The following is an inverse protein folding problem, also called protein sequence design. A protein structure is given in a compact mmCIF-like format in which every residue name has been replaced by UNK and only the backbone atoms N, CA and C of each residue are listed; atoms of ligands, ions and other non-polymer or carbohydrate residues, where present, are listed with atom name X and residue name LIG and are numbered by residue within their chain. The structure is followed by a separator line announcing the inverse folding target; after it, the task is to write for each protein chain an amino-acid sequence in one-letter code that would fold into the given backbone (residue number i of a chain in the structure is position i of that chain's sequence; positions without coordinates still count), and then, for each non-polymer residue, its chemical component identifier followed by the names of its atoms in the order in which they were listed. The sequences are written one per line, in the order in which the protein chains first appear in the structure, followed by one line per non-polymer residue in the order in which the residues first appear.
data_IF_572817441778
#
_entry.id   IF_572817441778
#
_cell.length_a   1.000
_cell.length_b   1.000
_cell.length_c   1.000
_cell.angle_alpha   90.00
_cell.angle_beta   90.00
_cell.angle_gamma   90.00
#
_symmetry.space_group_name_H-M   'P 1'
#
loop_
_entity.id
_entity.type
_entity.pdbx_description
1 polymer ?
#
# COMPACT_ATOMS: atom_id res chain seq x y z
N UNK A 1 3.40 -10.71 -30.14
CA UNK A 1 3.50 -12.09 -28.97
C UNK A 1 5.27 -11.66 -28.12
N UNK A 2 5.21 -11.36 -27.70
CA UNK A 2 6.47 -11.02 -26.90
C UNK A 2 6.75 -12.17 -25.71
N UNK A 3 8.29 -12.77 -26.32
CA UNK A 3 8.94 -13.90 -25.82
C UNK A 3 8.58 -13.37 -24.41
N UNK A 4 8.26 -14.65 -23.38
CA UNK A 4 8.16 -15.14 -22.00
C UNK A 4 8.90 -15.16 -21.93
N UNK A 5 10.63 -14.31 -21.33
CA UNK A 5 11.84 -15.41 -20.77
C UNK A 5 11.50 -15.50 -19.36
N UNK A 6 11.43 -16.90 -19.28
CA UNK A 6 11.62 -17.58 -17.96
C UNK A 6 12.87 -17.32 -17.37
N UNK A 7 13.07 -17.05 -15.82
CA UNK A 7 14.69 -16.93 -15.58
C UNK A 7 14.52 -18.07 -14.35
N UNK A 8 15.78 -17.98 -14.06
CA UNK A 8 16.02 -18.72 -12.56
C UNK A 8 16.35 -17.91 -11.79
N UNK A 9 15.77 -18.29 -10.41
CA UNK A 9 15.69 -17.56 -9.28
C UNK A 9 16.98 -17.27 -8.60
N UNK A 10 17.92 -18.32 -8.97
CA UNK A 10 19.39 -17.81 -8.55
C UNK A 10 19.77 -16.61 -8.89
N UNK A 11 19.50 -15.88 -10.13
CA UNK A 11 20.15 -14.66 -10.82
C UNK A 11 19.02 -13.65 -10.27
N UNK A 12 18.06 -14.15 -9.47
CA UNK A 12 17.28 -12.26 -8.85
C UNK A 12 18.12 -12.35 -7.52
N UNK A 13 18.02 -13.73 -6.76
CA UNK A 13 19.00 -13.64 -5.49
C UNK A 13 20.09 -13.00 -5.46
N UNK A 14 21.33 -13.30 -6.56
CA UNK A 14 22.83 -12.60 -6.49
C UNK A 14 22.18 -11.05 -6.88
N UNK A 15 21.41 -10.57 -7.55
CA UNK A 15 21.38 -9.80 -7.87
C UNK A 15 20.70 -8.48 -6.54
N UNK A 16 19.65 -9.28 -5.54
CA UNK A 16 19.49 -8.46 -4.45
C UNK A 16 20.44 -8.32 -3.49
N UNK A 17 21.09 -9.69 -3.37
CA UNK A 17 22.47 -9.75 -2.44
C UNK A 17 23.73 -8.60 -2.72
N UNK A 18 23.58 -8.19 -4.08
CA UNK A 18 24.75 -7.43 -4.71
C UNK A 18 24.07 -5.83 -4.31
N UNK A 19 22.22 -5.46 -4.18
CA UNK A 19 22.46 -4.42 -3.20
C UNK A 19 21.86 -4.32 -1.91
N UNK A 20 21.46 -5.29 -1.22
CA UNK A 20 22.24 -5.50 0.26
C UNK A 20 23.13 -4.97 0.56
N UNK A 21 24.36 -5.27 -0.05
CA UNK A 21 25.87 -4.77 0.44
C UNK A 21 25.87 -3.48 0.17
N UNK A 22 25.78 -3.31 -1.55
CA UNK A 22 25.86 -1.49 -1.69
C UNK A 22 24.82 -0.92 -1.16
N UNK A 23 23.48 -0.99 -0.56
CA UNK A 23 22.46 -0.12 -0.16
C UNK A 23 22.25 -0.25 1.77
N UNK A 24 22.80 -1.09 2.09
CA UNK A 24 22.92 -1.16 3.31
C UNK A 24 21.69 -1.71 3.66
N UNK A 25 20.87 -2.49 2.91
CA UNK A 25 19.43 -3.05 3.36
C UNK A 25 19.48 -4.12 3.83
N UNK A 26 18.63 -3.92 4.97
CA UNK A 26 17.71 -5.37 5.62
C UNK A 26 17.57 -6.45 4.77
N UNK A 27 17.76 -8.22 5.21
CA UNK A 27 17.34 -8.79 4.48
C UNK A 27 16.03 -9.09 3.97
N UNK A 28 15.44 -8.67 3.17
CA UNK A 28 13.95 -8.67 2.55
C UNK A 28 13.75 -9.96 1.82
N UNK A 29 12.38 -10.35 1.59
CA UNK A 29 11.64 -11.35 1.01
C UNK A 29 12.09 -10.74 -0.61
N UNK A 30 12.86 -11.23 -1.78
CA UNK A 30 12.92 -10.79 -2.91
C UNK A 30 11.58 -10.76 -3.76
N UNK A 31 10.90 -11.56 -3.22
CA UNK A 31 9.86 -11.70 -4.75
C UNK A 31 8.88 -12.86 -3.94
N UNK A 32 7.66 -12.23 -4.39
CA UNK A 32 6.14 -13.83 -3.95
C UNK A 32 6.42 -14.88 -4.55
N UNK A 33 6.72 -15.82 -3.57
CA UNK A 33 7.18 -17.01 -3.92
C UNK A 33 5.08 -18.19 -4.80
N UNK A 34 4.59 -17.61 -4.65
CA UNK A 34 3.27 -17.64 -5.59
C UNK A 34 3.74 -17.54 -7.05
N UNK A 35 4.18 -16.74 -7.40
CA UNK A 35 4.67 -16.19 -9.01
C UNK A 35 5.76 -17.41 -8.97
N UNK A 36 6.20 -18.15 -8.95
CA UNK A 36 6.96 -19.31 -9.67
C UNK A 36 6.63 -20.15 -10.15
N UNK A 37 7.23 -20.30 -11.31
CA UNK A 37 6.91 -21.97 -12.47
C UNK A 37 8.23 -22.46 -11.83
N UNK A 38 7.17 -23.63 -11.31
CA UNK A 38 7.92 -25.12 -11.01
C UNK A 38 9.02 -24.74 -9.70
N UNK A 39 8.34 -24.16 -9.17
CA UNK A 39 9.46 -23.48 -7.83
C UNK A 39 11.20 -23.07 -8.13
N UNK A 40 11.49 -23.19 -8.92
CA UNK A 40 12.86 -22.42 -9.48
C UNK A 40 12.79 -21.39 -10.69
N UNK A 41 11.83 -21.25 -11.37
CA UNK A 41 12.07 -20.13 -12.51
C UNK A 41 10.97 -18.80 -12.31
N UNK A 42 10.93 -17.75 -12.69
CA UNK A 42 9.76 -16.31 -12.70
C UNK A 42 9.93 -15.89 -14.11
N UNK A 43 8.53 -15.45 -14.12
CA UNK A 43 8.48 -14.61 -15.60
C UNK A 43 9.07 -13.20 -15.25
N UNK A 44 9.43 -12.46 -16.20
CA UNK A 44 9.78 -10.79 -15.90
C UNK A 44 8.53 -10.40 -16.60
N UNK A 45 7.60 -9.09 -16.03
CA UNK A 45 7.41 -8.19 -17.03
C UNK A 45 8.17 -7.49 -18.12
N UNK A 46 7.17 -7.25 -18.83
CA UNK A 46 7.68 -6.27 -20.06
C UNK A 46 9.15 -4.77 -19.48
N UNK A 47 8.97 -4.31 -18.26
CA UNK A 47 9.91 -3.13 -17.58
C UNK A 47 11.25 -3.86 -17.21
N UNK A 48 11.03 -5.04 -16.33
CA UNK A 48 11.80 -5.55 -15.74
C UNK A 48 13.14 -6.12 -16.79
N UNK A 49 12.13 -7.15 -17.46
CA UNK A 49 12.99 -7.61 -18.79
C UNK A 49 14.19 -6.69 -19.26
N UNK A 50 14.09 -5.48 -19.58
CA UNK A 50 14.90 -4.48 -20.25
C UNK A 50 15.76 -4.24 -19.13
N UNK A 51 16.10 -4.83 -18.04
CA UNK A 51 17.27 -4.50 -17.48
C UNK A 51 17.78 -5.53 -17.06
N UNK A 52 17.56 -6.75 -17.73
CA UNK A 52 18.36 -8.22 -18.58
C UNK A 52 18.96 -7.90 -19.46
N UNK A 53 19.91 -8.35 -19.34
CA UNK A 53 20.79 -8.67 -21.22
C UNK A 53 21.59 -9.88 -20.79
N UNK A 54 21.56 -11.10 -21.46
CA UNK A 54 22.47 -12.40 -21.30
C UNK A 54 22.01 -12.85 -20.43
N UNK A 55 20.99 -13.11 -19.56
CA UNK A 55 20.52 -13.97 -18.39
C UNK A 55 21.38 -12.90 -17.70
N UNK A 56 21.79 -12.24 -17.33
CA UNK A 56 22.78 -11.33 -16.03
C UNK A 56 21.87 -9.54 -15.83
N UNK A 57 21.53 -9.13 -14.62
CA UNK A 57 21.07 -8.61 -14.15
C UNK A 57 21.81 -7.55 -14.66
N UNK A 58 21.91 -6.20 -14.99
CA UNK A 58 22.49 -4.73 -15.22
C UNK A 58 22.31 -4.13 -13.95
N UNK A 59 21.31 -3.83 -13.96
CA UNK A 59 20.67 -3.03 -13.15
C UNK A 59 19.52 -3.82 -12.08
N UNK A 60 19.00 -3.34 -11.19
CA UNK A 60 17.48 -3.75 -10.55
C UNK A 60 16.60 -2.53 -10.95
N UNK A 61 15.61 -3.75 -11.65
CA UNK A 61 14.31 -2.91 -12.12
C UNK A 61 14.04 -1.84 -10.74
N UNK A 62 13.79 -0.59 -11.33
CA UNK A 62 13.33 0.61 -10.14
C UNK A 62 11.98 0.05 -9.76
N UNK A 63 11.14 -0.97 -10.75
CA UNK A 63 9.75 -1.09 -10.13
C UNK A 63 9.68 -2.71 -9.81
N UNK A 64 11.08 -3.28 -9.50
CA UNK A 64 10.51 -4.73 -9.31
C UNK A 64 10.50 -5.10 -7.94
N UNK A 65 10.36 -6.44 -7.30
CA UNK A 65 10.08 -6.51 -5.51
C UNK A 65 11.43 -6.55 -5.45
N UNK A 66 12.21 -7.14 -6.17
CA UNK A 66 13.39 -7.26 -5.86
C UNK A 66 14.49 -5.99 -5.62
N UNK A 67 13.82 -4.79 -5.58
CA UNK A 67 14.48 -3.25 -5.47
C UNK A 67 13.54 -2.67 -4.19
N UNK A 68 13.86 -3.55 -3.24
CA UNK A 68 12.90 -3.89 -1.76
C UNK A 68 11.28 -3.25 -2.01
N UNK A 69 10.89 -3.19 -2.71
CA UNK A 69 9.28 -2.79 -2.91
C UNK A 69 8.23 -4.24 -2.46
N UNK A 70 9.16 -5.50 -2.32
CA UNK A 70 8.40 -6.50 -1.48
C UNK A 70 7.93 -6.39 -0.56
N UNK A 71 7.05 -6.40 0.16
CA UNK A 71 6.79 -5.90 1.71
C UNK A 71 6.55 -7.86 2.71
N UNK A 72 6.06 -8.15 2.04
CA UNK A 72 5.93 -9.80 2.25
C UNK A 72 4.01 -9.66 1.79
N UNK A 73 4.30 -11.02 2.23
CA UNK A 73 2.25 -11.69 2.02
C UNK A 73 1.38 -10.30 2.84
N UNK A 74 0.31 -9.70 3.06
CA UNK A 74 -0.62 -8.80 3.80
C UNK A 74 -1.50 -9.94 4.57
N UNK A 75 -1.03 -10.00 5.57
CA UNK A 75 -2.06 -10.68 6.67
C UNK A 75 -3.43 -10.81 6.49
N UNK A 76 -4.34 -11.36 6.72
CA UNK A 76 -5.43 -11.09 6.71
C UNK A 76 -6.56 -10.49 7.24
N UNK A 77 -5.96 -10.17 8.36
CA UNK A 77 -6.07 -8.72 8.82
C UNK A 77 -6.04 -7.73 8.51
N UNK A 78 -4.93 -7.02 8.21
CA UNK A 78 -4.76 -5.72 7.32
C UNK A 78 -5.15 -5.89 5.96
N UNK A 79 -5.57 -6.88 5.04
CA UNK A 79 -5.66 -6.99 3.65
C UNK A 79 -7.12 -6.56 3.62
N UNK A 80 -7.32 -5.40 2.37
CA UNK A 80 -8.70 -5.12 1.97
C UNK A 80 -9.37 -4.07 3.02
N UNK A 81 -7.89 -3.76 3.78
CA UNK A 81 -9.18 -2.08 4.58
C UNK A 81 -9.63 -1.75 3.55
N UNK A 82 -9.81 -0.41 4.00
CA UNK A 82 -10.33 0.58 3.31
C UNK A 82 -9.48 1.87 3.61
N UNK A 83 -9.15 3.16 2.81
CA UNK A 83 -8.19 3.91 2.92
C UNK A 83 -8.50 4.67 4.44
N UNK A 84 -9.88 4.60 5.04
CA UNK A 84 -10.17 4.88 5.98
C UNK A 84 -9.83 4.25 7.05
N UNK A 85 -10.07 3.27 6.78
CA UNK A 85 -9.82 2.59 8.10
C UNK A 85 -8.59 1.71 8.38
N UNK A 86 -7.15 2.28 6.79
CA UNK A 86 -5.86 2.22 7.29
C UNK A 86 -5.83 3.73 7.97
N UNK A 87 -6.57 4.59 7.73
CA UNK A 87 -5.95 5.88 8.62
C UNK A 87 -6.38 5.99 10.26
N UNK A 88 -7.57 5.32 10.54
CA UNK A 88 -8.14 5.22 12.27
C UNK A 88 -6.63 4.07 12.84
N UNK A 89 -6.11 3.53 11.88
CA UNK A 89 -5.08 2.77 13.01
C UNK A 89 -3.24 2.79 12.36
N UNK A 90 -3.40 3.90 11.33
CA UNK A 90 -2.05 4.62 11.18
C UNK A 90 -1.67 5.36 12.64
N UNK A 91 -0.51 4.96 12.97
CA UNK A 91 0.69 5.84 13.94
C UNK A 91 1.03 6.87 13.59
N UNK A 92 1.28 7.30 12.44
CA UNK A 92 1.60 8.30 11.83
C UNK A 92 0.89 8.86 10.67
N UNK A 93 0.10 10.11 10.70
CA UNK A 93 -0.67 10.55 9.76
C UNK A 93 0.29 11.50 9.21
N UNK A 94 -0.56 11.47 7.51
CA UNK A 94 -0.45 12.61 6.89
C UNK A 94 -1.33 14.19 7.59
N UNK A 95 -0.92 15.05 7.71
CA UNK A 95 -1.82 16.24 8.36
C UNK A 95 -2.73 16.63 7.40
N UNK A 96 -3.18 15.96 6.27
CA UNK A 96 -3.90 16.73 4.91
C UNK A 96 -3.86 15.32 3.45
N UNK A 97 -5.15 14.68 3.96
CA UNK A 97 -5.26 13.87 2.61
C UNK A 97 -6.60 14.31 1.95
N UNK A 98 -6.42 15.15 1.31
CA UNK A 98 -7.48 15.72 0.14
C UNK A 98 -7.99 14.70 -1.10
N UNK A 99 -9.65 14.09 -0.72
CA UNK A 99 -9.97 13.60 -2.36
C UNK A 99 -10.95 14.11 -3.06
N UNK A 100 -10.77 14.75 -4.14
CA UNK A 100 -12.28 15.01 -5.37
C UNK A 100 -12.78 13.64 -5.55
N UNK A 101 -14.38 13.16 -4.97
CA UNK A 101 -14.63 12.19 -6.09
C UNK A 101 -15.32 12.77 -7.19
N UNK A 102 -15.19 12.83 -8.38
CA UNK A 102 -16.18 13.05 -9.46
C UNK A 102 -16.13 12.21 -10.67
N UNK A 103 -17.10 12.31 -10.70
CA UNK A 103 -17.55 11.21 -11.98
C UNK A 103 -16.75 11.29 -12.86
N UNK A 104 -15.45 10.65 -13.57
CA UNK A 104 -14.32 10.40 -14.28
C UNK A 104 -15.34 10.28 -16.10
N UNK A 105 -14.83 10.72 -17.04
CA UNK A 105 -15.18 10.89 -18.55
C UNK A 105 -15.81 9.56 -18.86
N UNK A 106 -15.69 8.10 -17.92
CA UNK A 106 -16.11 6.78 -18.36
C UNK A 106 -16.90 6.61 -17.73
N UNK A 107 -17.75 7.36 -16.65
CA UNK A 107 -18.42 7.58 -15.95
C UNK A 107 -18.32 6.39 -14.33
N UNK A 108 -16.81 6.11 -14.45
CA UNK A 108 -16.39 5.44 -13.00
C UNK A 108 -15.72 6.74 -12.31
N UNK A 109 -15.96 6.36 -10.71
CA UNK A 109 -15.52 7.62 -9.79
C UNK A 109 -13.81 7.73 -9.79
N UNK A 110 -13.60 9.06 -9.87
CA UNK A 110 -12.35 8.87 -9.99
C UNK A 110 -11.79 9.71 -8.73
N UNK A 111 -10.88 9.19 -7.71
CA UNK A 111 -10.31 10.31 -6.86
C UNK A 111 -8.85 10.78 -7.26
N UNK A 112 -9.23 12.29 -7.33
CA UNK A 112 -7.66 13.13 -7.45
C UNK A 112 -7.39 13.95 -6.03
N UNK A 113 -6.69 14.17 -5.73
CA UNK A 113 -6.33 14.50 -4.88
C UNK A 113 -4.74 15.26 -4.44
N UNK A 114 -4.44 16.04 -3.24
CA UNK A 114 -2.51 16.42 -3.02
C UNK A 114 -2.81 15.87 -2.05
N UNK A 115 -1.17 15.65 -1.42
CA UNK A 115 -1.26 14.70 -0.02
C UNK A 115 0.05 15.54 0.14
N UNK A 116 0.29 16.39 1.46
CA UNK A 116 1.12 16.91 2.31
C UNK A 116 1.35 16.18 3.49
N UNK A 117 2.46 15.45 3.23
CA UNK A 117 3.12 15.11 4.39
C UNK A 117 3.89 15.72 5.43
N UNK A 118 3.83 16.24 6.68
CA UNK A 118 4.32 17.31 7.54
C UNK A 118 4.98 16.31 8.87
N UNK A 119 6.07 16.49 9.19
CA UNK A 119 6.57 15.60 10.35
C UNK A 119 6.06 16.06 11.05
N UNK A 120 5.30 14.83 12.27
CA UNK A 120 4.84 14.46 13.19
C UNK A 120 5.55 14.57 14.83
N UNK A 121 5.40 15.25 15.64
CA UNK A 121 5.76 14.60 16.92
C UNK A 121 5.32 13.42 17.06
N UNK A 122 5.37 12.09 17.26
CA UNK A 122 4.41 11.25 17.33
C UNK A 122 4.76 10.61 18.10
N UNK A 123 5.57 11.03 19.41
CA UNK A 123 6.12 11.07 21.03
C UNK A 123 4.64 10.93 21.85
N UNK A 124 3.87 11.97 21.71
CA UNK A 124 2.71 12.68 22.38
C UNK A 124 1.42 11.46 21.46
N UNK A 125 1.65 10.56 21.05
CA UNK A 125 0.87 9.81 20.42
C UNK A 125 0.53 8.29 21.01
N UNK A 126 1.92 7.82 21.38
CA UNK A 126 2.81 6.60 21.57
C UNK A 126 1.42 5.82 22.71
N UNK A 127 1.24 7.07 23.94
CA UNK A 127 0.74 6.50 24.95
C UNK A 127 -1.14 6.14 25.04
N UNK A 128 -1.98 6.51 23.42
CA UNK A 128 -2.91 6.87 23.94
C UNK A 128 -3.14 6.15 22.23
N UNK A 129 -3.20 4.78 22.24
CA UNK A 129 -3.22 3.99 21.19
C UNK A 129 -4.99 3.38 21.65
N UNK A 130 -5.87 3.22 20.07
CA UNK A 130 -6.09 4.40 19.26
C UNK A 130 -6.10 5.90 19.44
N UNK A 131 -6.21 6.64 19.25
CA UNK A 131 -6.55 8.10 19.20
C UNK A 131 -7.87 8.44 19.17
N UNK A 132 -8.68 8.60 20.23
CA UNK A 132 -10.23 8.82 19.64
C UNK A 132 -10.96 9.09 18.95
N UNK A 133 -11.90 8.25 18.62
CA UNK A 133 -12.92 8.66 17.33
C UNK A 133 -12.81 10.22 17.07
N UNK A 134 -13.21 11.10 18.24
CA UNK A 134 -12.97 12.71 18.07
C UNK A 134 -12.13 13.42 17.47
N UNK A 135 -11.05 12.74 17.15
CA UNK A 135 -9.44 13.15 16.83
C UNK A 135 -9.28 13.36 15.25
N UNK A 136 -10.20 12.29 15.22
CA UNK A 136 -10.47 11.72 13.33
C UNK A 136 -11.07 13.10 12.46
N UNK A 137 -12.16 13.99 13.87
CA UNK A 137 -12.73 15.06 12.95
C UNK A 137 -12.05 15.97 12.66
N UNK A 138 -10.90 16.22 13.16
CA UNK A 138 -9.92 17.40 12.61
C UNK A 138 -8.74 16.68 11.68
N UNK A 139 -9.01 15.34 11.44
CA UNK A 139 -7.99 15.44 10.15
C UNK A 139 -8.41 14.71 8.97
N UNK A 140 -9.97 14.31 8.94
CA UNK A 140 -10.72 13.95 7.84
C UNK A 140 -12.06 14.97 7.52
N UNK A 141 -11.88 15.01 6.56
CA UNK A 141 -12.47 16.20 6.14
C UNK A 141 -13.83 16.08 4.93
N UNK A 142 -14.77 15.98 5.10
CA UNK A 142 -15.04 14.80 3.72
C UNK A 142 -16.21 16.42 3.19
N UNK A 143 -15.36 16.60 1.89
CA UNK A 143 -16.64 17.81 1.52
C UNK A 143 -17.44 16.84 0.17
N UNK A 144 -18.78 16.95 0.61
CA UNK A 144 -19.66 16.26 -0.54
C UNK A 144 -19.80 17.31 -1.59
N UNK A 145 -19.45 17.30 -2.81
CA UNK A 145 -20.26 18.44 -3.89
C UNK A 145 -21.37 17.76 -4.67
N UNK A 146 -22.89 18.12 -4.51
CA UNK A 146 -23.69 17.58 -5.45
C UNK A 146 -24.14 18.71 -6.66
N UNK A 147 -24.42 18.41 -7.33
CA UNK A 147 -25.51 19.00 -8.00
C UNK A 147 -26.78 19.49 -7.18
N UNK A 148 -27.66 20.45 -7.47
CA UNK A 148 -28.43 21.15 -6.98
C UNK A 148 -29.87 20.31 -6.87
N UNK A 149 -29.83 19.47 -7.93
CA UNK A 149 -30.86 17.84 -8.00
C UNK A 149 -29.83 16.61 -7.75
N UNK A 150 -28.88 17.05 -6.75
CA UNK A 150 -28.67 15.45 -6.21
C UNK A 150 -28.55 15.36 -4.64
N UNK A 151 -29.48 15.01 -4.10
CA UNK A 151 -29.62 15.41 -2.62
C UNK A 151 -28.25 14.07 -2.16
N UNK A 152 -27.81 13.96 -0.78
CA UNK A 152 -26.45 13.19 -0.52
C UNK A 152 -27.72 12.33 0.38
N UNK A 153 -28.25 11.28 0.65
CA UNK A 153 -28.69 10.60 0.97
C UNK A 153 -27.96 9.53 1.57
N UNK A 154 -28.84 8.80 2.94
CA UNK A 154 -27.65 7.61 3.79
C UNK A 154 -27.99 6.63 2.73
N UNK A 155 -28.61 6.19 1.29
CA UNK A 155 -28.03 5.33 0.93
C UNK A 155 -26.54 5.55 -0.10
N UNK A 156 -26.56 6.83 -0.39
CA UNK A 156 -25.27 7.18 -1.16
C UNK A 156 -24.16 7.37 -0.30
N UNK A 157 -24.22 7.60 1.29
CA UNK A 157 -23.27 7.47 2.00
C UNK A 157 -22.91 6.37 2.32
N UNK A 158 -23.92 4.67 2.09
CA UNK A 158 -23.70 3.53 2.73
C UNK A 158 -22.89 3.09 1.39
N UNK A 159 -22.90 3.56 0.17
CA UNK A 159 -22.31 2.86 -0.91
C UNK A 159 -20.82 4.08 -1.11
N UNK A 160 -20.60 4.54 -0.20
CA UNK A 160 -19.64 5.27 -0.55
C UNK A 160 -17.57 4.76 0.66
N UNK A 161 -16.85 4.92 -0.27
CA UNK A 161 -15.28 4.57 0.52
C UNK A 161 -15.76 5.11 1.94
N UNK A 162 -16.69 5.90 2.32
CA UNK A 162 -16.05 6.68 3.40
C UNK A 162 -16.30 5.93 5.15
N UNK A 163 -17.13 4.82 4.87
CA UNK A 163 -17.49 4.07 6.17
C UNK A 163 -16.33 3.35 6.71
N UNK A 164 -16.22 3.13 7.39
CA UNK A 164 -15.33 2.38 8.18
C UNK A 164 -16.11 1.08 8.85
N UNK A 165 -15.48 0.02 9.29
CA UNK A 165 -16.20 -1.34 9.80
C UNK A 165 -15.27 -1.28 10.75
N UNK A 166 -15.90 -1.28 12.20
CA UNK A 166 -15.35 -1.44 13.56
C UNK A 166 -15.01 -2.26 13.80
N UNK A 167 -15.15 -3.81 13.35
CA UNK A 167 -14.96 -5.11 13.40
C UNK A 167 -13.23 -5.26 12.26
N UNK A 168 -13.05 -4.46 11.64
CA UNK A 168 -11.67 -4.72 10.82
C UNK A 168 -10.80 -4.21 11.53
N UNK A 169 -11.39 -2.72 11.89
CA UNK A 169 -10.54 -1.85 12.64
C UNK A 169 -9.83 -2.56 13.92
N UNK A 170 -10.97 -3.19 14.68
CA UNK A 170 -10.58 -4.09 15.97
C UNK A 170 -9.72 -5.17 15.51
N UNK A 171 -10.03 -5.99 15.00
CA UNK A 171 -8.84 -7.27 13.91
C UNK A 171 -7.21 -6.63 13.68
N UNK A 172 -7.53 -5.52 12.66
CA UNK A 172 -6.21 -5.09 12.39
C UNK A 172 -5.48 -3.92 13.58
N UNK A 173 -6.34 -4.06 14.32
CA UNK A 173 -5.46 -3.09 16.03
C UNK A 173 -4.79 -4.72 16.78
N UNK A 174 -5.29 -5.26 16.86
CA UNK A 174 -5.29 -6.37 17.94
C UNK A 174 -4.00 -7.04 17.15
N UNK A 175 -4.03 -7.49 15.85
CA UNK A 175 -2.93 -7.98 14.74
C UNK A 175 -1.98 -7.48 15.03
N UNK A 176 -1.67 -5.94 14.60
CA UNK A 176 -0.61 -5.29 14.92
C UNK A 176 -0.29 -5.27 16.38
N UNK A 177 -0.74 -4.50 17.39
CA UNK A 177 -0.38 -4.97 18.72
C UNK A 177 0.62 -6.24 18.97
N UNK A 178 0.32 -7.22 18.31
CA UNK A 178 1.22 -8.63 18.86
C UNK A 178 2.08 -8.79 17.57
N UNK A 179 2.00 -7.53 16.90
CA UNK A 179 2.77 -8.75 15.89
C UNK A 179 3.73 -7.17 15.17
N UNK A 180 3.80 -6.40 15.73
CA UNK A 180 4.07 -5.44 15.21
C UNK A 180 4.83 -4.30 16.57
N UNK A 181 6.15 -4.76 16.87
CA UNK A 181 6.94 -4.18 18.12
C UNK A 181 6.97 -2.51 18.06
N UNK A 182 6.77 -1.72 16.78
CA UNK A 182 6.51 -0.32 16.81
C UNK A 182 4.67 0.12 16.47
N UNK A 183 4.17 -1.16 17.28
CA UNK A 183 2.68 -0.25 17.46
C UNK A 183 2.29 -0.48 18.97
#
# INVERSE_FOLDING_TARGET
MKSVTSLDIGLLEKAVERLRITSSQPRIETFNRSSLINDSTYVLCHLCNLSVTNNVFRSLPLRSYANGLWIGEVPSELKDLTFLEEQCIARARATRCMYKINLGPTGQLAARGNVCILPQDASSFLDAMPAPLFKLHDEICVVLVGSPDMEVTQETLRKSPLLVRRERIRRALFWLIENNPLY
#
